data_IF_607861990878
#
_entry.id   IF_607861990878
#
_cell.length_a   1.000
_cell.length_b   1.000
_cell.length_c   1.000
_cell.angle_alpha   90.00
_cell.angle_beta   90.00
_cell.angle_gamma   90.00
#
_symmetry.space_group_name_H-M   'P 1'
#
loop_
_entity.id
_entity.type
_entity.pdbx_description
1 polymer ?
#
# COMPACT_ATOMS: atom_id res chain seq x y z
N UNK A 1 -8.38 22.96 -4.40
CA UNK A 1 -7.23 23.24 -5.05
C UNK A 1 -6.09 22.86 -4.14
N UNK A 2 -5.46 23.44 -3.16
CA UNK A 2 -4.51 23.18 -2.47
C UNK A 2 -4.50 21.68 -1.84
N UNK A 3 -5.66 21.16 -1.53
CA UNK A 3 -6.03 19.81 -0.74
C UNK A 3 -5.57 18.84 -1.44
N UNK A 4 -6.09 18.97 -2.92
CA UNK A 4 -5.74 18.13 -3.73
C UNK A 4 -4.92 17.76 -4.14
N UNK A 5 -3.81 18.93 -4.41
CA UNK A 5 -2.21 18.43 -4.76
C UNK A 5 -1.62 18.54 -3.71
N UNK A 6 -2.27 18.91 -2.35
CA UNK A 6 -1.47 18.28 -1.15
C UNK A 6 -1.50 16.99 -0.97
N UNK A 7 -2.39 16.06 -0.95
CA UNK A 7 -2.74 14.72 -1.59
C UNK A 7 -2.25 13.43 -2.46
N UNK A 8 -2.26 14.51 -3.69
CA UNK A 8 -1.47 13.83 -4.59
C UNK A 8 0.22 13.91 -4.24
N UNK A 9 0.80 15.12 -3.64
CA UNK A 9 2.11 15.25 -3.49
C UNK A 9 2.49 13.71 -2.19
N UNK A 10 1.66 13.72 -1.19
CA UNK A 10 2.11 13.04 -0.33
C UNK A 10 1.96 11.46 -0.85
N UNK A 11 0.86 11.18 -1.41
CA UNK A 11 0.70 9.82 -2.14
C UNK A 11 1.41 9.55 -2.84
N UNK A 12 2.48 10.39 -4.02
CA UNK A 12 3.09 10.20 -4.93
C UNK A 12 4.64 9.66 -3.67
N UNK A 13 4.65 10.87 -2.92
CA UNK A 13 5.78 10.92 -1.97
C UNK A 13 6.07 9.26 -1.52
N UNK A 14 4.90 8.43 -0.51
CA UNK A 14 5.04 7.43 -0.15
C UNK A 14 5.16 6.46 -1.28
N UNK A 15 4.29 6.17 -2.35
CA UNK A 15 4.43 5.31 -3.57
C UNK A 15 6.38 5.63 -3.67
N UNK A 16 7.01 6.22 -4.15
CA UNK A 16 7.90 6.26 -4.46
C UNK A 16 9.01 5.84 -3.46
N UNK A 17 8.82 6.18 -2.19
CA UNK A 17 9.64 6.02 -1.11
C UNK A 17 9.23 4.24 -0.54
N UNK A 18 8.46 3.75 -0.91
CA UNK A 18 8.04 2.58 -0.84
C UNK A 18 8.92 1.93 -2.17
N UNK A 19 8.97 2.24 -3.09
CA UNK A 19 9.28 1.01 -4.48
C UNK A 19 10.56 1.54 -4.32
N UNK A 20 11.50 2.54 -3.48
CA UNK A 20 12.84 2.72 -3.35
C UNK A 20 13.53 2.25 -2.37
N UNK A 21 12.61 1.66 -1.24
CA UNK A 21 13.07 0.73 -0.04
C UNK A 21 12.76 -0.57 -0.78
N UNK A 22 12.16 -1.19 -1.61
CA UNK A 22 11.66 -2.61 -2.46
C UNK A 22 13.23 -2.88 -3.21
N UNK A 23 13.09 -1.50 -3.98
CA UNK A 23 14.76 -1.75 -4.61
C UNK A 23 15.84 -1.79 -4.18
N UNK A 24 16.05 -2.14 -2.81
CA UNK A 24 17.14 -2.38 -2.12
C UNK A 24 17.78 -3.74 -2.27
N UNK A 25 16.64 -4.23 -2.51
CA UNK A 25 16.55 -5.80 -2.76
C UNK A 25 15.82 -6.20 -4.02
N UNK A 26 16.44 -5.88 -4.94
CA UNK A 26 15.44 -6.18 -6.16
C UNK A 26 15.49 -7.49 -6.33
N UNK A 27 13.96 -8.48 -7.00
CA UNK A 27 13.60 -9.27 -7.52
C UNK A 27 14.29 -9.25 -9.33
N UNK A 28 15.29 -9.77 -9.41
CA UNK A 28 15.72 -9.28 -11.09
C UNK A 28 14.60 -10.28 -11.61
N UNK A 29 13.74 -10.72 -12.09
CA UNK A 29 12.45 -11.19 -12.75
C UNK A 29 11.23 -10.78 -12.64
N UNK A 30 11.06 -9.51 -11.96
CA UNK A 30 9.92 -8.81 -11.19
C UNK A 30 10.41 -7.08 -11.56
N UNK A 31 9.20 -6.37 -12.34
CA UNK A 31 9.75 -4.83 -12.77
C UNK A 31 8.23 -4.66 -11.39
N UNK A 32 9.15 -3.37 -10.69
CA UNK A 32 8.00 -2.49 -9.90
C UNK A 32 7.73 -1.15 -10.74
N UNK A 33 6.83 -0.55 -10.97
CA UNK A 33 6.53 0.02 -11.86
C UNK A 33 5.27 1.05 -11.00
N UNK A 34 5.71 2.40 -10.92
CA UNK A 34 4.80 3.49 -10.13
C UNK A 34 3.87 4.02 -11.34
N UNK A 35 2.58 4.40 -11.38
CA UNK A 35 1.92 4.70 -12.33
C UNK A 35 1.33 5.88 -11.65
N UNK A 36 1.34 7.20 -12.10
CA UNK A 36 0.69 7.91 -11.49
C UNK A 36 -0.18 8.94 -12.68
N UNK A 37 -1.47 8.95 -12.37
CA UNK A 37 -2.39 9.66 -13.27
C UNK A 37 -3.25 11.19 -12.39
N UNK A 38 -2.35 11.95 -12.26
CA UNK A 38 -2.65 13.60 -11.69
C UNK A 38 -4.01 13.79 -12.25
N UNK A 39 -4.36 13.92 -13.57
CA UNK A 39 -5.50 14.40 -13.90
C UNK A 39 -6.97 13.37 -13.65
N UNK A 40 -6.76 12.16 -13.55
CA UNK A 40 -7.79 11.20 -12.87
C UNK A 40 -7.63 10.67 -11.35
N UNK A 41 -6.58 11.23 -10.52
CA UNK A 41 -6.38 11.00 -9.37
C UNK A 41 -6.32 9.57 -8.90
N UNK A 42 -5.64 8.76 -9.70
CA UNK A 42 -4.92 7.50 -9.68
C UNK A 42 -3.81 6.95 -9.66
N UNK A 43 -3.24 6.16 -8.43
CA UNK A 43 -2.06 5.83 -8.04
C UNK A 43 -2.16 4.73 -7.71
N UNK A 44 -0.88 4.12 -8.74
CA UNK A 44 -0.60 2.62 -8.08
C UNK A 44 1.04 2.26 -8.28
N UNK A 45 0.95 1.05 -7.41
CA UNK A 45 2.40 0.53 -7.27
C UNK A 45 1.81 -0.81 -7.98
N UNK A 46 2.29 -1.30 -8.99
CA UNK A 46 2.70 -3.15 -9.95
C UNK A 46 3.76 -3.25 -9.71
N UNK A 47 3.29 -5.07 -9.95
CA UNK A 47 4.43 -5.37 -10.31
C UNK A 47 4.27 -6.55 -11.55
N UNK A 48 5.13 -6.70 -12.35
CA UNK A 48 5.14 -7.46 -13.53
C UNK A 48 6.20 -8.36 -13.75
N UNK A 49 5.94 -9.18 -14.05
CA UNK A 49 7.33 -10.11 -14.45
C UNK A 49 6.86 -11.38 -14.51
N UNK A 50 7.89 -12.32 -14.53
CA UNK A 50 7.67 -13.84 -14.98
C UNK A 50 8.06 -14.67 -13.84
N UNK A 51 7.92 -15.22 -12.98
CA UNK A 51 8.47 -16.19 -12.05
C UNK A 51 8.26 -17.66 -11.88
N UNK A 52 8.99 -18.30 -12.06
CA UNK A 52 8.54 -19.72 -12.02
C UNK A 52 7.97 -19.90 -13.14
N UNK A 53 7.99 -19.54 -13.98
CA UNK A 53 6.81 -20.13 -14.96
C UNK A 53 5.89 -20.03 -15.26
N UNK A 54 5.57 -18.48 -14.10
CA UNK A 54 4.11 -17.81 -13.86
C UNK A 54 4.46 -16.69 -14.14
N UNK A 55 3.32 -15.85 -14.88
CA UNK A 55 3.27 -14.42 -14.51
C UNK A 55 2.63 -13.93 -13.74
N UNK A 56 3.27 -13.06 -13.42
CA UNK A 56 2.94 -11.92 -12.39
C UNK A 56 2.58 -10.76 -13.19
N UNK A 57 1.15 -10.14 -12.05
CA UNK A 57 0.86 -9.37 -12.94
C UNK A 57 -0.38 -8.97 -11.57
N UNK A 58 0.53 -8.03 -10.67
CA UNK A 58 -0.67 -7.54 -9.64
C UNK A 58 0.21 -6.14 -8.99
N UNK A 59 -0.78 -5.73 -8.45
CA UNK A 59 -1.42 -4.38 -7.79
C UNK A 59 -0.56 -5.09 -6.07
N UNK A 60 0.62 -3.90 -5.79
CA UNK A 60 0.93 -4.06 -4.34
C UNK A 60 0.13 -2.80 -3.94
N UNK A 61 -0.17 -1.81 -4.70
CA UNK A 61 -0.99 -0.77 -3.76
C UNK A 61 -1.88 0.04 -5.23
N UNK A 62 -2.67 0.35 -4.70
CA UNK A 62 -3.65 1.03 -5.88
C UNK A 62 -4.52 2.50 -4.72
N UNK A 63 -4.13 3.53 -4.64
CA UNK A 63 -4.90 4.37 -4.70
C UNK A 63 -5.59 5.42 -5.37
N UNK A 64 -7.12 6.17 -4.79
CA UNK A 64 -7.34 7.16 -5.30
C UNK A 64 -8.02 8.07 -4.58
N UNK A 65 -8.06 9.52 -5.40
CA UNK A 65 -8.47 10.94 -4.59
C UNK A 65 -10.35 10.99 -4.93
N UNK A 66 -11.10 10.70 -4.53
CA UNK A 66 -12.49 10.87 -4.53
C UNK A 66 -12.86 11.81 -3.65
N UNK A 67 -13.95 12.47 -4.25
CA UNK A 67 -15.06 13.62 -3.45
C UNK A 67 -13.98 14.34 -2.36
N UNK A 68 -12.60 14.46 -2.21
CA UNK A 68 -11.54 14.67 -1.50
C UNK A 68 -11.43 14.37 -0.43
N UNK A 69 -11.14 13.06 -0.70
CA UNK A 69 -10.91 12.15 0.25
C UNK A 69 -9.92 11.01 -0.34
N UNK A 70 -8.99 10.41 0.55
CA UNK A 70 -8.22 9.44 0.03
C UNK A 70 -8.50 8.07 -0.27
N UNK A 71 -8.45 7.14 -1.00
CA UNK A 71 -9.49 5.51 -1.25
C UNK A 71 -8.24 5.15 -1.05
N UNK A 72 -8.35 4.12 0.11
CA UNK A 72 -7.68 2.99 -0.69
C UNK A 72 -7.62 1.73 -1.03
N UNK A 73 -7.75 1.25 -2.40
CA UNK A 73 -8.50 0.37 -2.79
C UNK A 73 -7.51 -0.78 -2.51
N UNK A 74 -6.42 -0.90 -2.75
CA UNK A 74 -5.88 -2.53 -2.66
C UNK A 74 -4.43 -1.65 -1.92
N UNK A 75 -4.37 -2.27 -0.59
CA UNK A 75 -2.88 -2.32 -0.03
C UNK A 75 -2.15 -3.78 0.56
N UNK A 76 -1.00 -3.94 0.16
CA UNK A 76 -0.49 -5.29 0.65
C UNK A 76 0.84 -4.76 1.37
N UNK A 77 0.80 -3.62 1.76
CA UNK A 77 2.11 -3.05 2.64
C UNK A 77 1.90 -3.64 4.02
N UNK A 78 2.93 -4.11 4.59
CA UNK A 78 2.89 -4.44 5.66
C UNK A 78 2.40 -3.22 7.25
N UNK A 79 3.10 -2.24 7.07
CA UNK A 79 2.81 -1.16 7.87
C UNK A 79 1.92 -0.58 7.17
N UNK A 80 1.04 -0.75 5.99
CA UNK A 80 0.05 -0.32 5.67
C UNK A 80 -0.15 1.61 5.34
N UNK A 81 -0.34 1.58 4.02
CA UNK A 81 -0.18 3.20 3.47
C UNK A 81 -1.29 4.05 4.22
N UNK A 82 -2.42 3.80 5.19
CA UNK A 82 -3.22 4.72 5.81
C UNK A 82 -2.48 4.85 7.14
N UNK A 83 -1.66 3.96 7.61
CA UNK A 83 -0.73 4.72 8.72
C UNK A 83 0.50 5.96 8.30
N UNK A 84 0.81 5.71 6.87
CA UNK A 84 1.52 6.44 6.43
C UNK A 84 1.06 8.14 6.22
N UNK A 85 0.02 7.63 5.52
CA UNK A 85 -0.95 9.17 5.42
C UNK A 85 -1.07 9.63 6.46
N UNK A 86 -1.78 8.95 7.75
CA UNK A 86 -1.63 9.73 9.38
C UNK A 86 -0.56 9.87 9.85
N UNK A 87 0.97 9.27 9.32
CA UNK A 87 2.13 10.43 9.90
C UNK A 87 2.51 11.66 9.01
N UNK A 88 1.94 11.51 7.90
CA UNK A 88 2.08 12.68 6.86
C UNK A 88 0.52 13.96 7.30
N UNK A 89 0.37 13.49 8.45
CA UNK A 89 -1.17 14.42 9.64
C UNK A 89 -1.87 14.71 8.11
N UNK A 90 -2.51 14.16 7.15
CA UNK A 90 -3.66 13.33 6.63
C UNK A 90 -4.81 13.19 7.73
N UNK A 91 -6.03 14.27 7.73
CA UNK A 91 -7.49 13.77 8.64
C UNK A 91 -7.45 12.33 8.43
N UNK A 92 -7.67 11.74 9.66
CA UNK A 92 -8.64 10.33 9.77
C UNK A 92 -9.76 10.56 8.74
N UNK A 93 -10.56 11.46 9.18
CA UNK A 93 -11.75 11.36 8.23
C UNK A 93 -11.71 11.37 7.01
N UNK A 94 -10.58 11.94 5.91
CA UNK A 94 -10.16 11.97 4.64
C UNK A 94 -9.67 11.11 4.49
N UNK A 95 -8.99 9.41 4.88
CA UNK A 95 -8.86 8.46 4.74
C UNK A 95 -10.00 7.31 4.07
N UNK A 96 -10.03 6.59 3.46
CA UNK A 96 -11.32 5.66 3.09
C UNK A 96 -10.59 4.46 2.88
N UNK A 97 -10.92 2.97 3.78
CA UNK A 97 -10.58 1.63 3.11
C UNK A 97 -11.12 0.97 2.59
N UNK A 98 -11.20 1.13 0.91
CA UNK A 98 -12.01 1.40 -0.05
C UNK A 98 -12.27 -0.58 -0.38
N UNK A 99 -11.06 -1.48 0.10
CA UNK A 99 -10.91 -2.92 0.13
C UNK A 99 -11.88 -3.17 1.14
N UNK A 100 -12.66 -2.68 2.18
CA UNK A 100 -13.11 -3.43 3.02
C UNK A 100 -14.58 -2.95 2.05
N UNK A 101 -16.04 -3.95 3.16
CA UNK A 101 -17.12 -4.01 2.78
C UNK A 101 -17.81 -2.46 3.55
N UNK A 102 -18.45 -1.99 2.90
CA UNK A 102 -19.02 -0.67 3.69
C UNK A 102 -19.45 -0.45 5.09
N UNK A 103 -20.32 -2.10 5.30
CA UNK A 103 -21.07 -2.26 6.43
C UNK A 103 -19.70 -2.78 7.69
N UNK A 104 -18.60 -3.02 7.47
CA UNK A 104 -17.62 -3.44 8.17
C UNK A 104 -16.86 -1.89 8.91
N UNK A 105 -16.89 -0.86 8.15
CA UNK A 105 -16.45 0.39 8.74
C UNK A 105 -16.55 0.90 9.66
N UNK A 106 -17.63 0.45 10.43
CA UNK A 106 -18.17 0.66 11.59
C UNK A 106 -18.03 0.40 13.00
N UNK A 107 -16.76 -1.10 12.75
CA UNK A 107 -16.63 -1.93 13.75
C UNK A 107 -14.32 -2.02 13.80
N UNK A 108 -14.54 -1.16 12.94
CA UNK A 108 -12.62 -0.88 13.18
C UNK A 108 -11.62 -0.03 14.18
N UNK A 109 -12.69 0.37 15.32
CA UNK A 109 -11.94 0.93 16.52
C UNK A 109 -10.84 0.52 17.60
N UNK A 110 -11.02 -0.95 17.15
CA UNK A 110 -9.72 -1.59 17.93
C UNK A 110 -9.83 -2.90 17.10
N UNK A 111 -8.37 -3.29 16.31
CA UNK A 111 -7.95 -4.55 15.60
C UNK A 111 -6.70 -4.35 15.09
N UNK A 112 -5.66 -5.07 15.53
CA UNK A 112 -4.14 -4.96 15.23
C UNK A 112 -4.18 -6.09 14.33
N UNK A 113 -3.79 -5.64 13.25
CA UNK A 113 -3.58 -6.19 11.62
C UNK A 113 -2.57 -6.71 11.66
N UNK A 114 -2.82 -7.93 10.93
CA UNK A 114 -1.23 -8.62 10.61
C UNK A 114 -1.68 -8.88 9.23
N UNK A 115 -0.71 -7.92 8.45
CA UNK A 115 -0.58 -7.59 6.98
C UNK A 115 0.79 -8.27 6.49
N UNK A 116 0.28 -9.44 5.53
CA UNK A 116 1.18 -10.35 5.44
C UNK A 116 1.75 -9.56 3.58
N UNK A 117 3.07 -9.57 3.78
CA UNK A 117 4.11 -8.73 3.08
C UNK A 117 3.51 -9.35 1.04
N UNK A 118 3.81 -8.53 0.07
CA UNK A 118 3.46 -8.79 -1.02
C UNK A 118 4.52 -9.55 -1.55
N UNK A 119 5.62 -9.74 -0.73
CA UNK A 119 6.54 -11.03 -1.12
C UNK A 119 6.08 -12.46 -0.84
N UNK A 120 4.95 -12.86 0.15
CA UNK A 120 4.49 -13.35 0.55
C UNK A 120 3.17 -14.37 -0.37
N UNK A 121 2.73 -13.35 -1.66
CA UNK A 121 2.16 -13.91 -2.82
C UNK A 121 2.87 -14.41 -3.53
N UNK A 122 3.95 -13.88 -3.95
CA UNK A 122 4.59 -14.48 -4.99
C UNK A 122 5.75 -15.82 -4.52
N UNK A 123 5.16 -16.46 -3.46
CA UNK A 123 6.67 -17.75 -3.09
C UNK A 123 7.89 -17.66 -2.62
N UNK A 124 8.38 -16.18 -2.40
CA UNK A 124 9.61 -15.93 -2.11
C UNK A 124 10.29 -15.92 -0.72
N UNK A 125 9.37 -16.60 0.34
CA UNK A 125 9.86 -16.50 1.80
C UNK A 125 9.38 -17.90 2.24
N UNK A 126 10.77 -18.78 2.11
CA UNK A 126 10.70 -19.63 3.48
C UNK A 126 11.19 -18.96 4.81
N UNK A 127 10.61 -18.14 5.59
CA UNK A 127 10.92 -17.71 6.85
C UNK A 127 9.93 -18.73 8.18
N UNK A 128 10.29 -20.06 8.59
CA UNK A 128 9.83 -20.86 9.16
C UNK A 128 10.13 -20.05 10.73
N UNK A 129 10.96 -19.17 11.10
CA UNK A 129 11.57 -18.76 12.68
C UNK A 129 11.40 -17.24 12.53
N UNK A 130 10.17 -16.76 12.82
CA UNK A 130 10.23 -16.07 13.62
C UNK A 130 10.00 -15.39 15.21
N UNK A 131 10.45 -15.88 16.16
CA UNK A 131 9.66 -15.83 17.69
C UNK A 131 8.91 -14.04 17.81
N UNK A 132 7.49 -14.22 18.42
CA UNK A 132 7.44 -13.45 19.05
C UNK A 132 7.87 -12.42 19.92
N UNK A 133 8.15 -11.01 18.97
CA UNK A 133 8.59 -9.57 19.79
C UNK A 133 7.06 -9.29 20.73
N UNK A 134 6.90 -9.04 21.39
CA UNK A 134 6.00 -8.38 21.80
C UNK A 134 6.47 -6.81 22.22
N UNK A 135 5.29 -5.82 21.36
CA UNK A 135 5.86 -4.63 21.70
C UNK A 135 5.29 -4.19 23.57
N UNK A 136 6.87 -3.74 23.88
CA UNK A 136 6.70 -3.08 24.88
C UNK A 136 6.48 -1.89 24.91
N UNK A 137 5.22 -1.47 25.62
CA UNK A 137 4.33 0.09 25.75
C UNK A 137 5.46 0.68 27.19
#
# INVERSE_FOLDING_TARGET
MDKLIHYQNIIKQILTNYQRISAQVPDPDIDEVLMFDDQRSQYLWFNIGWKNDRRIQAISVYIRIKNEKIYIEEDWTEEGIANELLRENVPKEDIVLAFHHPENLQEFRMREFRITSPLKRIGLTNYENFSFYPLKI
#
